data_IF_663327767501
#
_entry.id   IF_663327767501
#
_cell.length_a   1.000
_cell.length_b   1.000
_cell.length_c   1.000
_cell.angle_alpha   90.00
_cell.angle_beta   90.00
_cell.angle_gamma   90.00
#
_symmetry.space_group_name_H-M   'P 1'
#
loop_
_entity.id
_entity.type
_entity.pdbx_description
1 polymer ?
#
# COMPACT_ATOMS: atom_id res chain seq x y z
N UNK A 1 10.07 15.49 28.28
CA UNK A 1 10.34 14.01 27.68
C UNK A 1 9.46 13.54 26.25
N UNK A 2 8.53 14.48 25.45
CA UNK A 2 8.28 14.11 24.82
C UNK A 2 8.34 14.18 22.91
N UNK A 3 9.94 14.89 22.86
CA UNK A 3 10.54 15.11 21.57
C UNK A 3 11.13 13.67 21.16
N UNK A 4 11.91 13.33 21.93
CA UNK A 4 12.66 12.26 21.56
C UNK A 4 12.31 10.77 20.87
N UNK A 5 10.99 10.51 21.57
CA UNK A 5 9.64 9.25 20.97
C UNK A 5 9.07 10.10 19.49
N UNK A 6 8.62 10.85 19.61
CA UNK A 6 8.41 11.50 18.38
C UNK A 6 8.96 11.63 17.16
N UNK A 7 10.61 11.47 17.00
CA UNK A 7 11.16 11.49 16.09
C UNK A 7 11.58 10.53 15.58
N UNK A 8 11.69 9.25 16.49
CA UNK A 8 12.00 8.15 15.57
C UNK A 8 11.00 7.37 15.18
N UNK A 9 9.77 7.56 15.67
CA UNK A 9 8.10 7.32 14.84
C UNK A 9 8.02 8.32 13.85
N UNK A 10 8.18 8.91 13.97
CA UNK A 10 7.88 10.21 12.48
C UNK A 10 8.87 9.53 11.22
N UNK A 11 10.19 9.78 11.81
CA UNK A 11 11.20 8.34 10.65
C UNK A 11 10.79 7.33 10.12
N UNK A 12 10.56 6.38 10.74
CA UNK A 12 10.32 4.99 10.70
C UNK A 12 8.38 4.99 10.00
N UNK A 13 7.53 5.60 10.18
CA UNK A 13 6.65 6.06 9.29
C UNK A 13 6.50 6.56 7.98
N UNK A 14 7.32 7.69 8.02
CA UNK A 14 8.03 8.46 7.18
C UNK A 14 8.80 7.50 5.33
N UNK A 15 9.70 6.42 6.06
CA UNK A 15 9.83 5.60 5.54
C UNK A 15 9.05 4.45 5.03
N UNK A 16 8.21 4.09 6.24
CA UNK A 16 7.42 3.10 5.23
C UNK A 16 6.41 3.31 4.53
N UNK A 17 5.86 4.94 4.69
CA UNK A 17 4.94 5.22 3.95
C UNK A 17 5.71 5.51 2.21
N UNK A 18 6.97 5.82 2.18
CA UNK A 18 8.22 6.18 1.40
C UNK A 18 7.96 4.70 0.71
N UNK A 19 8.29 3.47 1.24
CA UNK A 19 8.32 2.19 0.46
C UNK A 19 6.55 1.95 0.00
N UNK A 20 5.64 1.94 0.50
CA UNK A 20 4.16 2.21 0.02
C UNK A 20 3.94 2.88 -1.31
N UNK A 21 4.19 4.46 -1.10
CA UNK A 21 4.29 5.39 -2.76
C UNK A 21 5.17 4.45 -3.62
N UNK A 22 6.69 4.14 -3.61
CA UNK A 22 6.82 3.28 -4.24
C UNK A 22 6.62 1.74 -5.02
N UNK A 23 5.93 0.87 -4.26
CA UNK A 23 5.02 -0.23 -4.43
C UNK A 23 3.77 0.41 -5.29
N UNK A 24 3.11 1.22 -4.72
CA UNK A 24 1.99 2.15 -5.50
C UNK A 24 2.12 2.62 -6.61
N UNK A 25 3.16 3.00 -6.98
CA UNK A 25 3.81 3.27 -8.32
C UNK A 25 4.43 2.61 -9.12
N UNK A 26 4.72 1.66 -8.74
CA UNK A 26 4.97 0.35 -9.47
C UNK A 26 3.67 -0.33 -10.00
N UNK A 27 2.27 -0.91 -8.93
CA UNK A 27 1.48 -0.82 -9.08
C UNK A 27 0.59 -0.08 -10.18
N UNK A 28 0.96 0.83 -10.21
CA UNK A 28 -0.04 1.94 -11.49
C UNK A 28 0.55 2.03 -12.94
N UNK A 29 2.08 2.50 -12.89
CA UNK A 29 2.74 2.75 -14.07
C UNK A 29 2.69 1.17 -14.67
N UNK A 30 2.66 0.19 -13.70
CA UNK A 30 2.39 -0.57 -14.46
C UNK A 30 1.29 -1.42 -15.96
N UNK A 31 1.16 -1.43 -17.04
CA UNK A 31 -0.04 -1.23 -17.73
C UNK A 31 0.14 -2.67 -18.55
N UNK A 32 -0.81 -3.66 -18.29
CA UNK A 32 -0.71 -4.94 -19.45
C UNK A 32 -1.28 -4.43 -20.63
N UNK A 33 -0.40 -5.38 -21.56
CA UNK A 33 -0.90 -4.98 -23.25
C UNK A 33 -2.10 -5.88 -23.39
N UNK A 34 -2.86 -7.15 -22.54
CA UNK A 34 -4.05 -7.38 -23.12
C UNK A 34 -3.72 -8.66 -22.17
N UNK A 35 -5.39 -8.79 -22.21
CA UNK A 35 -5.12 -10.18 -21.10
C UNK A 35 -4.39 -11.84 -21.23
N UNK A 36 -3.32 -11.76 -22.09
CA UNK A 36 -2.52 -12.50 -22.59
C UNK A 36 -1.15 -11.85 -21.77
N UNK A 37 -1.10 -11.00 -21.27
CA UNK A 37 0.09 -10.50 -20.91
C UNK A 37 0.28 -10.92 -19.40
N UNK A 38 0.17 -12.00 -19.15
CA UNK A 38 0.17 -12.63 -17.18
C UNK A 38 1.38 -12.25 -16.69
N UNK A 39 2.77 -12.35 -17.10
CA UNK A 39 3.31 -11.87 -16.25
C UNK A 39 2.94 -10.36 -15.79
N UNK A 40 2.97 -9.28 -16.77
CA UNK A 40 2.23 -8.37 -16.31
C UNK A 40 1.15 -8.32 -15.39
N UNK A 41 0.27 -9.08 -15.82
CA UNK A 41 -0.79 -8.87 -14.55
C UNK A 41 -0.46 -9.69 -13.40
N UNK A 42 0.33 -11.29 -13.47
CA UNK A 42 0.77 -11.48 -12.19
C UNK A 42 1.34 -10.13 -11.60
N UNK A 43 2.01 -9.37 -12.14
CA UNK A 43 3.34 -8.61 -11.05
C UNK A 43 2.28 -7.19 -10.85
N UNK A 44 1.41 -6.84 -10.91
CA UNK A 44 0.44 -5.72 -10.93
C UNK A 44 -0.26 -6.22 -9.77
N UNK A 45 -0.89 -7.59 -9.97
CA UNK A 45 -1.66 -8.76 -8.69
C UNK A 45 -0.78 -8.77 -7.50
N UNK A 46 0.37 -9.48 -7.74
CA UNK A 46 1.74 -9.00 -6.70
C UNK A 46 1.69 -7.58 -5.75
N UNK A 47 1.86 -7.01 -6.80
CA UNK A 47 2.51 -4.95 -6.20
C UNK A 47 1.24 -4.82 -5.60
N UNK A 48 -0.37 -4.94 -6.03
CA UNK A 48 -1.34 -4.79 -5.51
C UNK A 48 -1.20 -5.56 -4.13
N UNK A 49 -1.53 -6.58 -3.74
CA UNK A 49 -1.29 -7.36 -2.16
C UNK A 49 0.03 -6.66 -1.58
N UNK A 50 1.17 -6.45 -2.22
CA UNK A 50 1.86 -5.85 -1.50
C UNK A 50 1.83 -4.67 -0.96
N UNK A 51 1.42 -3.69 -1.69
CA UNK A 51 0.86 -2.67 -1.42
C UNK A 51 -0.48 -2.31 -0.22
N UNK A 52 -1.47 -3.47 -0.21
CA UNK A 52 -2.46 -3.91 0.64
C UNK A 52 -1.58 -4.21 2.09
N UNK A 53 -0.54 -5.26 1.88
CA UNK A 53 0.26 -5.66 3.11
C UNK A 53 0.91 -4.58 3.85
N UNK A 54 1.43 -3.71 3.12
CA UNK A 54 2.66 -2.75 3.56
C UNK A 54 1.64 -1.71 4.42
N UNK A 55 0.79 -1.27 3.11
CA UNK A 55 -0.26 -0.20 3.97
C UNK A 55 -1.17 -0.70 5.46
N UNK A 56 -1.57 -2.28 5.61
CA UNK A 56 -2.13 -2.44 6.80
C UNK A 56 -1.02 -2.99 8.15
N UNK A 57 0.29 -3.08 7.54
CA UNK A 57 1.64 -2.92 8.56
C UNK A 57 1.94 -1.29 8.91
N UNK A 58 1.95 -0.75 8.42
CA UNK A 58 2.12 1.10 8.09
C UNK A 58 0.81 1.22 9.24
N UNK A 59 -0.33 0.90 8.85
CA UNK A 59 -1.47 1.79 9.89
C UNK A 59 -1.38 1.29 10.80
N UNK A 60 -1.47 -0.08 11.26
CA UNK A 60 -1.50 -0.73 12.66
C UNK A 60 0.08 -0.27 13.39
N UNK A 61 0.53 0.15 12.71
CA UNK A 61 2.15 0.96 13.51
C UNK A 61 1.82 2.01 14.01
N UNK A 62 1.68 2.73 12.80
CA UNK A 62 0.65 3.99 13.25
C UNK A 62 -0.31 4.77 14.39
N UNK A 63 -0.99 3.21 14.54
CA UNK A 63 -2.07 3.44 15.45
C UNK A 63 -1.42 3.24 17.31
N UNK A 64 -0.60 2.89 17.34
CA UNK A 64 0.25 3.01 18.52
C UNK A 64 0.46 4.47 19.03
N UNK A 65 1.24 5.03 18.24
CA UNK A 65 1.77 6.46 18.95
C UNK A 65 0.46 7.84 18.58
N UNK A 66 -0.61 7.21 17.99
CA UNK A 66 -1.49 8.06 17.44
C UNK A 66 -2.48 8.05 18.56
N UNK A 67 -2.78 6.35 19.15
CA UNK A 67 -3.62 6.26 20.51
C UNK A 67 -2.81 6.86 21.55
N UNK A 68 -1.42 6.79 21.58
CA UNK A 68 -0.85 7.31 23.10
C UNK A 68 -0.76 8.77 22.94
N UNK A 69 -0.96 9.25 22.13
CA UNK A 69 -1.37 11.05 21.86
C UNK A 69 0.08 11.53 21.45
N UNK A 70 1.22 10.43 20.89
CA UNK A 70 2.89 11.19 20.52
C UNK A 70 2.50 11.55 19.45
N UNK A 71 1.82 11.19 17.92
CA UNK A 71 1.53 11.53 16.76
C UNK A 71 0.19 12.36 16.48
N UNK A 72 -0.09 12.91 15.49
CA UNK A 72 -1.31 13.48 15.32
C UNK A 72 -2.33 12.51 14.11
N UNK A 73 -3.57 12.32 13.75
CA UNK A 73 -4.42 11.12 13.56
C UNK A 73 -4.46 11.05 12.10
N UNK A 74 -3.63 12.33 11.75
CA UNK A 74 -3.31 12.49 9.66
C UNK A 74 -2.44 11.81 9.64
N UNK A 75 -1.39 11.20 10.87
CA UNK A 75 0.20 10.40 10.13
C UNK A 75 -0.55 9.02 9.55
N UNK A 76 -2.33 8.36 9.83
CA UNK A 76 -3.58 7.53 9.65
C UNK A 76 -3.58 7.16 8.11
N UNK A 77 -3.89 8.73 7.39
CA UNK A 77 -4.27 9.14 6.30
C UNK A 77 -3.15 8.49 5.22
N UNK A 78 -2.12 8.62 5.64
CA UNK A 78 -1.47 8.07 4.11
C UNK A 78 -1.59 6.43 3.96
N UNK A 79 -0.92 5.51 5.40
CA UNK A 79 -1.37 4.38 4.94
C UNK A 79 -2.79 3.96 4.98
N UNK A 80 -4.08 4.16 5.04
CA UNK A 80 -5.14 4.36 4.77
C UNK A 80 -5.23 4.60 3.17
N UNK A 81 -4.72 5.32 2.64
CA UNK A 81 -4.88 5.74 0.86
C UNK A 81 -4.06 4.94 0.58
N UNK A 82 -2.91 4.60 0.78
CA UNK A 82 -2.48 3.26 0.36
C UNK A 82 -2.81 1.88 -0.02
N UNK A 83 -3.36 1.55 1.25
CA UNK A 83 -4.68 0.61 1.54
C UNK A 83 -6.05 0.42 0.37
N UNK A 84 -6.60 1.65 0.23
CA UNK A 84 -7.35 1.82 -0.71
C UNK A 84 -7.27 1.23 -2.33
N UNK A 85 -5.76 2.46 -2.49
CA UNK A 85 -5.16 2.42 -3.86
C UNK A 85 -4.95 0.70 -3.97
N UNK A 86 -4.42 0.06 -2.98
CA UNK A 86 -3.92 -1.16 -3.38
C UNK A 86 -5.04 -1.87 -3.58
N UNK A 87 -5.73 -2.22 -2.82
CA UNK A 87 -7.55 -3.00 -3.47
C UNK A 87 -8.59 -2.24 -4.42
N UNK A 88 -8.10 -1.39 -4.69
CA UNK A 88 -9.15 -0.99 -5.86
C UNK A 88 -8.13 -1.41 -7.15
N UNK A 89 -6.61 -1.02 -7.31
CA UNK A 89 -5.95 -1.80 -7.79
C UNK A 89 -5.92 -3.30 -8.41
N UNK A 90 -6.40 -3.65 -7.62
CA UNK A 90 -6.54 -5.39 -6.73
C UNK A 90 -7.64 -5.57 -7.76
N UNK A 91 -8.69 -4.91 -7.27
CA UNK A 91 -10.23 -5.12 -8.17
C UNK A 91 -10.04 -4.74 -9.27
N UNK A 92 -9.97 -3.75 -9.93
CA UNK A 92 -9.64 -3.37 -11.38
C UNK A 92 -9.48 -4.53 -11.86
N UNK A 93 -8.13 -4.96 -11.59
CA UNK A 93 -7.41 -6.36 -12.53
C UNK A 93 -8.21 -7.14 -12.62
N UNK A 94 -8.60 -8.00 -11.53
CA UNK A 94 -9.33 -8.93 -11.35
C UNK A 94 -11.21 -8.92 -11.62
N UNK A 95 -11.26 -7.53 -12.24
CA UNK A 95 -12.77 -7.31 -13.34
C UNK A 95 -12.36 -6.88 -14.59
N UNK A 96 -11.78 -6.35 -14.68
CA UNK A 96 -11.21 -6.16 -16.32
C UNK A 96 -10.73 -7.34 -17.07
N UNK A 97 -9.79 -7.86 -16.09
CA UNK A 97 -9.10 -8.99 -16.66
C UNK A 97 -8.98 -10.55 -16.28
N UNK A 98 -10.69 -10.74 -16.07
CA UNK A 98 -10.79 -12.09 -15.48
C UNK A 98 -10.01 -13.37 -15.96
N UNK A 99 -9.22 -14.10 -15.77
CA UNK A 99 -8.20 -14.95 -15.49
C UNK A 99 -9.66 -15.99 -16.10
N UNK A 100 -10.05 -16.18 -17.46
CA UNK A 100 -10.46 -17.25 -18.11
C UNK A 100 -10.42 -18.75 -16.95
N UNK A 101 -12.21 -19.72 -16.86
CA UNK A 101 -11.88 -20.79 -16.31
C UNK A 101 -11.35 -21.49 -17.31
N UNK A 102 -9.92 -21.47 -17.05
CA UNK A 102 -8.89 -22.68 -18.08
C UNK A 102 -7.36 -22.61 -18.03
N UNK A 103 -7.09 -23.09 -17.17
CA UNK A 103 -5.39 -24.36 -17.64
C UNK A 103 -4.94 -23.81 -16.16
#
# INVERSE_FOLDING_TARGET
MTGLLRGPWGVTLGLANLLNAYVAYGALVAQPQGDWDEQTLTGIEFASALLIVLGAITFLLALVPVRKGGLNRWWLAPPALFLLVGVARWMYIGLVYPQGAGG
#
